data_IF_758132721223
#
_entry.id   IF_758132721223
#
_cell.length_a   1.000
_cell.length_b   1.000
_cell.length_c   1.000
_cell.angle_alpha   90.00
_cell.angle_beta   90.00
_cell.angle_gamma   90.00
#
_symmetry.space_group_name_H-M   'P 1'
#
loop_
_entity.id
_entity.type
_entity.pdbx_description
1 polymer ?
#
# COMPACT_ATOMS: atom_id res chain seq x y z
N UNK A 1 -18.43 15.55 -5.22
CA UNK A 1 -17.64 14.21 -4.80
C UNK A 1 -16.30 14.77 -4.52
N UNK A 2 -15.60 15.01 -4.95
CA UNK A 2 -14.21 14.88 -4.98
C UNK A 2 -13.90 16.08 -3.69
N UNK A 3 -14.49 16.97 -3.67
CA UNK A 3 -14.04 17.90 -2.49
C UNK A 3 -14.22 17.17 -0.96
N UNK A 4 -15.15 15.84 -1.09
CA UNK A 4 -15.82 15.09 -0.27
C UNK A 4 -14.41 13.94 0.30
N UNK A 5 -13.25 13.79 -0.86
CA UNK A 5 -12.76 12.71 -0.17
C UNK A 5 -11.25 13.09 0.23
N UNK A 6 -11.30 14.15 0.31
CA UNK A 6 -10.32 14.51 1.40
C UNK A 6 -8.74 14.71 0.40
N UNK A 7 -8.70 14.04 -0.48
CA UNK A 7 -7.69 14.08 -2.13
C UNK A 7 -7.49 15.29 -2.85
N UNK A 8 -6.62 16.02 -2.77
CA UNK A 8 -6.07 17.12 -3.02
C UNK A 8 -5.44 16.34 -4.63
N UNK A 9 -4.37 15.65 -4.45
CA UNK A 9 -3.56 15.03 -5.55
C UNK A 9 -3.67 13.54 -5.92
N UNK A 10 -3.85 12.99 -7.12
CA UNK A 10 -3.36 11.76 -7.36
C UNK A 10 -2.65 11.67 -8.02
N UNK A 11 -1.92 10.80 -8.08
CA UNK A 11 -0.82 10.69 -9.05
C UNK A 11 -0.52 9.50 -10.31
N UNK A 12 -0.44 9.43 -11.66
CA UNK A 12 -0.40 8.65 -12.88
C UNK A 12 0.96 8.73 -13.64
N UNK A 13 1.27 7.44 -13.76
CA UNK A 13 2.13 7.17 -14.81
C UNK A 13 1.93 7.59 -16.32
N UNK A 14 0.40 7.33 -16.35
CA UNK A 14 -0.41 7.49 -17.74
C UNK A 14 0.50 9.06 -18.25
N UNK A 15 0.64 9.31 -19.48
CA UNK A 15 1.45 11.21 -20.06
C UNK A 15 -0.04 11.78 -19.99
N UNK A 16 0.41 13.03 -19.71
CA UNK A 16 -0.75 13.78 -19.52
C UNK A 16 -0.63 14.90 -20.95
N UNK A 17 -1.03 13.71 -21.75
CA UNK A 17 -1.61 14.38 -23.04
C UNK A 17 -2.49 15.17 -23.19
N UNK A 18 -2.91 16.33 -23.51
CA UNK A 18 -3.49 17.45 -23.46
C UNK A 18 -4.29 17.90 -21.71
N UNK A 19 -3.37 17.36 -20.82
CA UNK A 19 -3.67 17.55 -19.35
C UNK A 19 -4.25 16.96 -18.81
N UNK A 20 -4.93 15.24 -19.76
CA UNK A 20 -5.69 14.20 -19.07
C UNK A 20 -5.13 13.20 -19.44
N UNK A 21 -5.11 12.16 -18.79
CA UNK A 21 -5.28 10.64 -19.40
C UNK A 21 -5.88 9.60 -20.23
N UNK A 22 -7.40 10.37 -19.50
CA UNK A 22 -8.61 10.20 -20.16
C UNK A 22 -9.16 11.01 -21.39
N UNK A 23 -8.30 11.93 -21.95
CA UNK A 23 -8.48 12.81 -22.69
C UNK A 23 -8.59 12.22 -24.64
N UNK A 24 -8.75 13.15 -25.58
CA UNK A 24 -9.25 12.70 -26.70
C UNK A 24 -8.29 11.83 -27.57
N UNK A 25 -7.07 11.79 -26.99
CA UNK A 25 -5.65 11.27 -27.13
C UNK A 25 -4.82 10.54 -26.49
N UNK A 26 -5.56 10.52 -25.28
CA UNK A 26 -4.51 9.74 -23.86
C UNK A 26 -4.48 7.94 -24.14
N UNK A 27 -4.14 7.73 -23.08
CA UNK A 27 -4.44 6.01 -22.79
C UNK A 27 -5.88 5.69 -23.02
N UNK A 28 -6.54 6.01 -22.65
CA UNK A 28 -8.10 5.92 -22.52
C UNK A 28 -8.93 6.90 -23.36
N UNK A 29 -8.26 7.12 -25.01
CA UNK A 29 -8.86 7.64 -25.69
C UNK A 29 -9.47 6.45 -26.49
N UNK A 30 -10.89 6.92 -27.27
CA UNK A 30 -11.37 6.16 -28.27
C UNK A 30 -12.68 5.24 -27.20
N UNK A 31 -13.45 4.57 -28.39
CA UNK A 31 -14.43 4.15 -28.07
C UNK A 31 -14.43 2.82 -27.17
N UNK A 32 -13.24 2.39 -27.87
CA UNK A 32 -12.64 0.50 -27.33
C UNK A 32 -11.56 1.42 -26.38
N UNK A 33 -12.31 0.99 -24.76
CA UNK A 33 -11.21 1.36 -23.75
C UNK A 33 -10.43 -0.05 -23.66
N UNK A 34 -8.81 0.26 -23.42
CA UNK A 34 -7.61 -0.91 -23.35
C UNK A 34 -8.21 -1.82 -22.80
N UNK A 35 -7.83 -3.07 -23.31
CA UNK A 35 -7.77 -4.37 -22.80
C UNK A 35 -7.04 -4.39 -21.69
N UNK A 36 -7.32 -5.72 -20.92
CA UNK A 36 -6.18 -5.99 -19.95
C UNK A 36 -5.05 -6.36 -20.31
N UNK A 37 -4.40 -6.62 -21.59
CA UNK A 37 -3.59 -7.46 -21.88
C UNK A 37 -2.63 -5.73 -22.51
N UNK A 38 -3.26 -5.36 -23.26
CA UNK A 38 -2.65 -3.18 -23.27
C UNK A 38 -2.44 -3.08 -21.98
N UNK A 39 -2.94 -3.01 -20.54
CA UNK A 39 -2.87 -2.33 -19.53
C UNK A 39 -1.45 -3.31 -18.83
N UNK A 40 -1.28 -4.55 -19.46
CA UNK A 40 -0.18 -5.26 -18.52
C UNK A 40 0.87 -4.65 -19.23
N UNK A 41 0.82 -4.36 -20.84
CA UNK A 41 1.86 -4.15 -21.61
C UNK A 41 2.61 -2.96 -20.44
N UNK A 42 1.73 -2.05 -20.51
CA UNK A 42 2.08 -0.70 -19.92
C UNK A 42 2.65 -1.15 -18.70
N UNK A 43 2.00 -1.69 -17.99
CA UNK A 43 2.40 -1.98 -16.54
C UNK A 43 3.94 -2.54 -16.72
N UNK A 44 4.57 -3.51 -17.46
CA UNK A 44 5.62 -4.00 -17.57
C UNK A 44 6.86 -2.97 -17.93
N UNK A 45 6.66 -1.96 -18.40
CA UNK A 45 7.63 -0.89 -18.71
C UNK A 45 7.05 -0.03 -17.34
N UNK A 46 5.71 0.09 -16.97
CA UNK A 46 5.72 1.73 -15.81
C UNK A 46 6.55 1.24 -14.80
N UNK A 47 5.71 0.15 -14.21
CA UNK A 47 5.82 -0.62 -12.97
C UNK A 47 7.47 -0.44 -12.15
N UNK A 48 8.49 -1.31 -13.21
CA UNK A 48 9.73 -0.71 -12.36
C UNK A 48 10.46 0.29 -12.40
N UNK A 49 10.13 1.20 -13.88
CA UNK A 49 10.59 2.94 -13.74
C UNK A 49 10.17 2.74 -12.07
N UNK A 50 8.53 3.17 -11.96
CA UNK A 50 8.30 3.93 -11.09
C UNK A 50 9.02 3.15 -9.87
N UNK A 51 8.94 1.90 -9.87
CA UNK A 51 9.93 1.58 -8.83
C UNK A 51 11.52 1.67 -8.24
N UNK A 52 12.37 1.86 -9.20
CA UNK A 52 13.42 2.34 -9.92
C UNK A 52 13.51 3.94 -8.86
N UNK A 53 12.30 4.45 -9.27
CA UNK A 53 12.65 6.01 -8.49
C UNK A 53 12.33 5.79 -6.81
N UNK A 54 11.58 4.78 -6.73
CA UNK A 54 11.67 4.83 -4.97
C UNK A 54 12.50 4.22 -4.41
N UNK A 55 13.44 3.09 -5.65
CA UNK A 55 14.97 2.76 -4.91
C UNK A 55 15.63 3.65 -4.71
N UNK A 56 15.74 4.86 -5.65
CA UNK A 56 16.90 5.53 -6.15
C UNK A 56 16.55 6.79 -4.64
N UNK A 57 15.30 6.78 -4.49
CA UNK A 57 15.59 7.61 -3.25
C UNK A 57 16.07 7.11 -2.00
N UNK A 58 15.41 5.99 -1.87
CA UNK A 58 16.46 5.06 -0.62
C UNK A 58 17.49 4.91 -0.67
N UNK A 59 18.20 4.61 -2.16
CA UNK A 59 19.76 4.93 -1.95
C UNK A 59 20.49 5.93 -1.44
N UNK A 60 20.15 7.14 -1.41
CA UNK A 60 19.98 8.64 -1.17
C UNK A 60 20.49 8.37 0.35
N UNK A 61 19.62 7.41 1.63
CA UNK A 61 19.87 7.47 2.58
C UNK A 61 21.02 6.30 3.16
N UNK A 62 20.44 4.91 2.28
CA UNK A 62 20.47 4.04 2.62
C UNK A 62 22.19 3.23 1.48
N UNK A 63 22.77 2.43 1.77
CA UNK A 63 23.12 1.50 0.92
C UNK A 63 22.36 0.37 0.51
N UNK A 64 21.86 0.08 -0.82
CA UNK A 64 21.04 -0.88 -1.34
C UNK A 64 21.69 -1.90 -2.05
N UNK A 65 23.53 -2.10 -2.36
CA UNK A 65 24.07 -2.62 -3.25
C UNK A 65 24.10 -4.20 -2.69
N UNK A 66 24.29 -4.51 -1.26
CA UNK A 66 24.41 -5.85 -0.61
C UNK A 66 23.18 -6.29 -0.07
N UNK A 67 21.98 -5.61 -0.50
CA UNK A 67 20.52 -6.20 -0.69
C UNK A 67 20.46 -7.50 -1.22
N UNK A 68 20.60 -8.87 0.10
CA UNK A 68 20.25 -10.23 -0.09
C UNK A 68 18.62 -10.86 -0.61
N UNK A 69 18.23 -9.81 -0.09
CA UNK A 69 16.81 -10.60 -0.67
C UNK A 69 16.34 -9.30 -1.25
N UNK A 70 15.13 -9.72 -1.72
CA UNK A 70 13.94 -8.58 -2.75
C UNK A 70 12.80 -8.97 -2.50
N UNK A 71 11.90 -8.39 -1.63
CA UNK A 71 10.82 -8.73 -1.60
C UNK A 71 9.83 -7.49 -2.48
N UNK A 72 9.28 -7.66 -3.28
CA UNK A 72 8.22 -6.84 -4.16
C UNK A 72 6.64 -7.06 -3.50
N UNK A 73 5.94 -6.31 -3.73
CA UNK A 73 4.44 -6.19 -3.55
C UNK A 73 3.74 -5.45 -4.53
N UNK A 74 2.65 -5.89 -5.35
CA UNK A 74 2.08 -5.37 -6.27
C UNK A 74 0.86 -5.71 -6.80
N UNK A 75 -0.40 -4.95 -6.82
CA UNK A 75 -1.64 -5.86 -7.03
C UNK A 75 -1.92 -5.36 -8.09
N UNK A 76 -1.44 -4.33 -9.21
CA UNK A 76 -1.74 -3.74 -10.55
C UNK A 76 -1.43 -4.66 -12.04
N UNK A 77 -1.00 -5.66 -11.58
CA UNK A 77 -0.49 -6.27 -12.59
C UNK A 77 0.81 -7.35 -12.24
N UNK A 78 0.28 -8.15 -13.74
CA UNK A 78 1.02 -9.56 -13.72
C UNK A 78 2.08 -9.67 -14.85
N UNK A 79 2.98 -9.94 -15.27
CA UNK A 79 4.20 -9.74 -16.03
C UNK A 79 5.16 -11.13 -15.93
N UNK A 80 5.53 -11.76 -17.07
CA UNK A 80 6.47 -13.26 -16.54
C UNK A 80 7.64 -12.58 -17.80
N UNK A 81 9.21 -12.28 -17.76
CA UNK A 81 9.42 -12.79 -16.13
C UNK A 81 8.65 -11.17 -15.54
N UNK A 82 9.15 -11.82 -14.20
CA UNK A 82 8.04 -10.71 -12.71
C UNK A 82 9.22 -9.43 -12.85
N UNK A 83 8.37 -8.42 -12.31
CA UNK A 83 8.90 -7.22 -12.35
C UNK A 83 9.88 -7.10 -10.88
N UNK A 84 10.05 -8.02 -10.11
CA UNK A 84 10.77 -8.40 -8.71
C UNK A 84 12.22 -8.97 -9.98
N UNK A 85 12.21 -9.25 -11.07
CA UNK A 85 13.82 -10.01 -11.54
C UNK A 85 14.13 -8.69 -12.66
N UNK A 86 12.99 -8.27 -13.10
CA UNK A 86 12.88 -6.91 -13.99
C UNK A 86 13.97 -5.47 -13.25
N UNK A 87 13.39 -5.78 -11.70
CA UNK A 87 13.75 -4.37 -11.04
C UNK A 87 15.45 -4.76 -10.41
N UNK A 88 15.82 -6.62 -9.97
CA UNK A 88 16.93 -6.84 -9.55
C UNK A 88 17.80 -6.34 -10.63
N UNK A 89 17.49 -7.07 -12.08
CA UNK A 89 18.44 -6.71 -12.95
C UNK A 89 18.91 -5.32 -13.25
N UNK A 90 17.81 -4.64 -13.00
CA UNK A 90 18.07 -2.94 -13.66
C UNK A 90 18.98 -2.13 -12.51
N UNK A 91 19.06 -2.60 -11.20
CA UNK A 91 19.81 -2.24 -10.07
C UNK A 91 21.16 -2.82 -10.17
N UNK A 92 21.22 -3.71 -10.70
CA UNK A 92 22.83 -4.17 -10.56
C UNK A 92 22.78 -5.09 -9.51
N UNK A 93 22.30 -5.74 -8.91
CA UNK A 93 22.15 -6.50 -7.51
C UNK A 93 22.22 -7.82 -7.81
N UNK A 94 23.10 -8.69 -6.98
CA UNK A 94 24.10 -10.03 -7.20
C UNK A 94 22.28 -10.66 -8.25
N UNK A 95 23.09 -11.92 -9.39
CA UNK A 95 22.27 -12.47 -9.61
C UNK A 95 21.50 -13.57 -8.92
N UNK A 96 22.12 -13.87 -7.79
CA UNK A 96 21.99 -15.12 -6.68
C UNK A 96 21.03 -14.27 -5.64
N UNK A 97 20.46 -13.01 -6.05
CA UNK A 97 19.45 -12.46 -4.96
C UNK A 97 18.44 -12.97 -4.83
N UNK A 98 17.99 -13.65 -3.70
CA UNK A 98 16.62 -14.15 -3.51
C UNK A 98 15.76 -13.26 -3.65
N UNK A 99 14.18 -13.55 -3.90
CA UNK A 99 13.56 -12.60 -4.64
C UNK A 99 11.82 -13.49 -4.12
N UNK A 100 11.32 -12.68 -3.60
CA UNK A 100 9.69 -12.84 -3.65
C UNK A 100 8.91 -11.90 -4.22
N UNK A 101 7.77 -12.44 -4.96
CA UNK A 101 7.16 -11.14 -5.19
C UNK A 101 5.78 -11.82 -4.34
N UNK A 102 5.52 -10.32 -4.18
CA UNK A 102 3.72 -11.08 -3.39
C UNK A 102 2.54 -9.77 -4.33
N UNK A 103 2.03 -10.60 -5.03
CA UNK A 103 1.02 -10.17 -6.22
C UNK A 103 -0.36 -10.30 -5.78
N UNK A 104 -1.51 -9.53 -5.80
CA UNK A 104 -2.92 -9.52 -5.86
C UNK A 104 -3.39 -9.57 -4.33
N UNK A 105 -2.60 -9.21 -3.11
CA UNK A 105 -3.31 -8.86 -1.68
C UNK A 105 -3.53 -7.89 -1.79
N UNK A 106 -3.63 -6.57 -2.31
CA UNK A 106 -4.24 -5.15 -1.91
C UNK A 106 -3.78 -4.44 -1.24
N UNK A 107 -4.64 -3.76 -0.35
CA UNK A 107 -3.89 -2.64 0.36
C UNK A 107 -2.81 -3.02 1.83
N UNK A 108 -3.32 -4.03 2.05
CA UNK A 108 -2.29 -4.33 3.11
C UNK A 108 -0.65 -5.31 2.21
N UNK A 109 -0.62 -5.64 1.31
CA UNK A 109 0.20 -6.35 0.81
C UNK A 109 1.52 -5.74 1.41
N UNK A 110 1.99 -4.41 1.48
CA UNK A 110 3.21 -3.92 2.39
C UNK A 110 2.96 -4.52 3.84
N UNK A 111 1.93 -4.94 4.56
CA UNK A 111 2.00 -5.19 5.37
C UNK A 111 2.73 -6.97 5.62
N UNK A 112 2.47 -7.63 4.72
CA UNK A 112 2.77 -8.88 4.06
C UNK A 112 4.12 -8.96 3.74
N UNK A 113 4.27 -7.56 2.85
CA UNK A 113 5.98 -7.68 1.96
C UNK A 113 6.75 -7.50 3.66
N UNK A 114 6.53 -6.55 4.77
CA UNK A 114 7.66 -6.50 5.64
C UNK A 114 7.61 -6.90 6.65
N UNK A 115 6.36 -8.19 6.97
CA UNK A 115 6.59 -9.00 8.13
C UNK A 115 7.50 -10.56 6.93
N UNK A 116 7.43 -10.33 5.82
CA UNK A 116 8.27 -11.24 5.40
C UNK A 116 9.47 -10.87 5.41
N UNK A 117 10.27 -9.69 5.44
CA UNK A 117 11.42 -9.74 5.32
C UNK A 117 11.37 -9.92 6.81
N UNK A 118 10.82 -9.11 7.58
CA UNK A 118 11.27 -9.35 9.07
C UNK A 118 11.42 -10.86 9.54
N UNK A 119 10.76 -11.98 8.57
CA UNK A 119 11.06 -13.34 8.98
C UNK A 119 12.16 -13.58 8.42
N UNK A 120 12.54 -12.74 7.15
CA UNK A 120 13.98 -13.42 6.55
C UNK A 120 14.82 -12.93 6.99
N UNK A 121 15.18 -12.01 7.88
CA UNK A 121 15.90 -11.24 9.08
C UNK A 121 16.11 -12.74 10.01
N UNK A 122 15.08 -12.07 11.09
CA UNK A 122 14.64 -13.22 11.39
C UNK A 122 15.34 -15.04 11.91
N UNK A 123 15.32 -15.55 10.58
CA UNK A 123 16.48 -16.71 10.20
C UNK A 123 17.58 -16.32 9.85
N UNK A 124 17.67 -15.32 9.31
CA UNK A 124 19.11 -15.14 8.39
C UNK A 124 19.51 -13.15 9.44
N UNK A 125 20.32 -13.49 10.12
CA UNK A 125 20.59 -12.34 11.34
C UNK A 125 21.44 -11.37 10.35
N UNK A 126 22.76 -11.36 8.92
CA UNK A 126 22.97 -10.92 8.35
C UNK A 126 22.03 -10.49 6.74
N UNK A 127 21.19 -10.86 7.14
CA UNK A 127 19.84 -10.73 5.99
C UNK A 127 19.71 -9.22 5.40
N UNK A 128 20.19 -8.58 4.19
CA UNK A 128 19.29 -7.50 3.99
C UNK A 128 17.94 -7.40 2.65
N UNK A 129 16.91 -7.25 3.59
CA UNK A 129 15.91 -7.05 2.81
C UNK A 129 15.36 -5.78 2.05
N UNK A 130 15.75 -5.85 0.77
CA UNK A 130 14.84 -4.75 0.32
C UNK A 130 13.12 -4.75 -0.30
N UNK A 131 13.10 -4.08 0.58
CA UNK A 131 11.27 -4.21 0.65
C UNK A 131 10.90 -3.48 -0.54
N UNK A 132 10.11 -3.54 -1.67
CA UNK A 132 9.42 -2.28 -2.88
C UNK A 132 7.89 -2.72 -2.70
N UNK A 133 7.21 -1.90 -2.93
CA UNK A 133 5.85 -1.81 -2.99
C UNK A 133 5.76 -1.08 -4.32
N UNK A 134 5.15 -1.19 -5.46
CA UNK A 134 4.55 -0.38 -6.70
C UNK A 134 2.80 -0.79 -7.08
N UNK A 135 2.54 0.73 -7.21
CA UNK A 135 1.24 0.56 -7.63
C UNK A 135 0.52 1.27 -8.98
N UNK A 136 0.09 0.55 -10.08
CA UNK A 136 -0.35 1.21 -10.92
C UNK A 136 -2.13 1.69 -11.23
N UNK A 137 -2.78 1.71 -10.42
CA UNK A 137 -3.96 2.12 -10.18
C UNK A 137 -4.87 2.49 -11.46
N UNK A 138 -4.11 3.17 -11.61
CA UNK A 138 -4.61 4.07 -12.84
C UNK A 138 -4.51 3.73 -14.05
N UNK A 139 -3.99 2.53 -14.30
CA UNK A 139 -4.15 1.62 -15.35
C UNK A 139 -5.47 0.66 -15.52
N UNK A 140 -6.37 0.59 -14.71
CA UNK A 140 -7.38 0.13 -14.25
C UNK A 140 -8.87 0.99 -14.28
N UNK A 141 -8.85 2.10 -15.10
CA UNK A 141 -9.96 2.98 -15.00
C UNK A 141 -10.95 2.25 -15.88
N UNK A 142 -12.06 2.10 -15.42
CA UNK A 142 -13.59 1.44 -16.23
C UNK A 142 -14.32 2.46 -16.48
N UNK A 143 -14.91 2.03 -18.02
CA UNK A 143 -16.16 2.80 -18.47
C UNK A 143 -16.90 2.25 -17.60
N UNK A 144 -17.82 2.96 -16.65
CA UNK A 144 -19.24 2.86 -15.82
C UNK A 144 -19.73 4.14 -15.61
N UNK A 145 -20.99 3.77 -15.46
CA UNK A 145 -21.76 5.21 -15.08
C UNK A 145 -22.44 5.11 -13.68
N UNK A 146 -22.08 3.55 -12.71
CA UNK A 146 -22.74 3.47 -11.61
C UNK A 146 -21.65 4.48 -10.81
N UNK A 147 -22.37 5.33 -9.70
CA UNK A 147 -21.89 5.49 -8.76
C UNK A 147 -20.49 5.49 -7.83
N UNK A 148 -20.35 4.07 -7.07
CA UNK A 148 -19.97 3.52 -6.41
C UNK A 148 -18.32 2.76 -6.89
N UNK A 149 -18.71 2.36 -8.31
CA UNK A 149 -17.26 2.58 -8.87
C UNK A 149 -16.63 3.83 -9.43
N UNK A 150 -17.51 4.72 -9.61
CA UNK A 150 -16.93 5.84 -9.83
C UNK A 150 -16.29 6.37 -8.89
N UNK A 151 -16.71 6.58 -7.41
CA UNK A 151 -15.87 6.41 -6.04
C UNK A 151 -14.78 6.05 -5.58
N UNK A 152 -14.78 5.16 -5.92
CA UNK A 152 -13.79 3.89 -5.94
C UNK A 152 -12.83 4.50 -6.97
N UNK A 153 -12.63 4.52 -8.19
CA UNK A 153 -11.68 5.29 -9.04
C UNK A 153 -11.17 6.86 -8.34
N UNK A 154 -11.80 7.36 -8.11
CA UNK A 154 -11.63 8.52 -7.96
C UNK A 154 -10.63 8.96 -6.04
N UNK A 155 -10.64 7.69 -5.44
CA UNK A 155 -9.81 7.61 -4.46
C UNK A 155 -8.48 7.15 -5.13
N UNK A 156 -7.91 5.95 -6.08
CA UNK A 156 -6.69 5.82 -6.39
C UNK A 156 -5.63 6.43 -7.15
N UNK A 157 -4.46 6.25 -6.98
CA UNK A 157 -3.52 7.14 -7.88
C UNK A 157 -2.61 5.82 -8.10
N UNK A 158 -1.65 6.30 -8.68
CA UNK A 158 -0.12 5.21 -8.50
C UNK A 158 1.12 5.87 -7.57
N UNK A 159 2.12 4.83 -7.05
CA UNK A 159 2.61 4.90 -6.26
C UNK A 159 3.86 3.89 -6.10
N UNK A 160 4.91 4.29 -5.57
CA UNK A 160 5.87 3.21 -5.42
C UNK A 160 6.51 3.81 -4.09
N UNK A 161 7.04 2.81 -3.16
CA UNK A 161 7.92 3.34 -1.80
C UNK A 161 9.25 1.79 -1.86
N UNK A 162 10.10 2.14 -0.93
CA UNK A 162 11.22 1.38 -0.63
C UNK A 162 11.46 1.78 0.55
N UNK A 163 11.81 0.26 1.09
CA UNK A 163 12.36 0.57 2.63
C UNK A 163 13.54 -0.88 2.11
N UNK A 164 14.56 0.05 3.11
CA UNK A 164 15.68 -2.23 3.62
C UNK A 164 15.17 -1.88 5.47
N UNK A 165 14.91 -3.71 5.51
CA UNK A 165 15.12 -4.22 6.54
C UNK A 165 16.22 -5.01 6.76
N UNK A 166 16.84 -5.16 7.69
CA UNK A 166 17.90 -5.35 8.78
C UNK A 166 17.77 -5.67 10.26
N UNK A 167 18.76 -6.56 10.66
CA UNK A 167 19.24 -6.45 12.28
C UNK A 167 19.88 -5.15 12.93
N UNK A 168 20.18 -4.34 12.15
CA UNK A 168 20.84 -3.18 12.39
C UNK A 168 19.82 -2.10 13.19
N UNK A 169 20.33 -1.66 14.44
CA UNK A 169 19.25 -0.83 15.69
C UNK A 169 19.48 0.77 14.71
N UNK A 170 18.46 0.28 13.57
CA UNK A 170 18.24 2.02 12.87
C UNK A 170 16.49 2.10 12.43
N UNK A 171 16.01 3.44 12.38
CA UNK A 171 14.83 2.95 12.20
C UNK A 171 13.80 2.86 13.24
N UNK A 172 12.61 2.25 12.66
CA UNK A 172 11.72 1.18 13.07
C UNK A 172 11.22 -0.14 13.18
N UNK A 173 11.54 -0.59 14.67
CA UNK A 173 11.56 -2.08 14.81
C UNK A 173 10.11 -3.08 14.46
N UNK A 174 10.11 -3.72 12.97
CA UNK A 174 9.15 -4.37 13.24
C UNK A 174 8.66 -5.55 14.69
N UNK A 175 7.60 -5.09 14.91
CA UNK A 175 7.43 -6.09 16.21
C UNK A 175 6.27 -6.97 16.42
N UNK A 176 5.34 -7.31 16.65
CA UNK A 176 4.39 -8.57 16.48
C UNK A 176 3.59 -8.05 15.84
N UNK A 177 2.96 -9.10 14.62
CA UNK A 177 2.37 -8.74 13.74
C UNK A 177 1.31 -9.76 13.67
N UNK A 178 -0.17 -9.25 13.12
CA UNK A 178 -1.08 -9.78 13.41
C UNK A 178 -1.73 -9.68 11.44
N UNK A 179 -2.74 -10.80 11.75
CA UNK A 179 -3.77 -10.58 10.40
C UNK A 179 -5.22 -11.37 10.87
N UNK A 180 -6.36 -10.86 10.37
CA UNK A 180 -7.76 -11.16 10.79
C UNK A 180 -8.69 -11.05 9.43
N UNK A 181 -9.22 -11.83 9.11
CA UNK A 181 -10.28 -11.27 8.19
C UNK A 181 -11.80 -11.05 8.83
N UNK A 182 -12.74 -10.29 8.50
CA UNK A 182 -13.63 -10.07 8.79
C UNK A 182 -14.75 -11.03 8.60
N UNK A 183 -15.54 -11.25 9.55
CA UNK A 183 -17.12 -11.90 9.22
C UNK A 183 -17.66 -11.71 8.30
N UNK A 184 -18.08 -12.03 7.87
CA UNK A 184 -19.43 -11.72 6.26
C UNK A 184 -18.84 -10.94 5.62
N UNK A 185 -17.61 -10.45 5.23
CA UNK A 185 -16.85 -9.61 4.37
C UNK A 185 -16.45 -9.32 3.23
N UNK A 186 -16.18 -11.11 2.90
CA UNK A 186 -15.47 -11.34 1.58
C UNK A 186 -15.91 -10.49 0.27
N UNK A 187 -16.98 -9.85 -0.18
CA UNK A 187 -17.45 -8.89 -1.16
C UNK A 187 -17.54 -7.76 -0.85
N UNK A 188 -17.10 -7.29 0.30
CA UNK A 188 -17.18 -6.22 0.21
C UNK A 188 -15.61 -4.95 -0.01
N UNK A 189 -14.79 -5.74 -0.16
CA UNK A 189 -13.74 -4.83 -1.06
C UNK A 189 -13.24 -6.54 -2.01
N UNK A 190 -12.98 -6.22 -3.07
CA UNK A 190 -12.91 -7.08 -4.74
C UNK A 190 -11.64 -6.50 -5.55
N UNK A 191 -11.18 -7.26 -6.13
CA UNK A 191 -10.63 -6.79 -7.08
C UNK A 191 -10.64 -8.10 -8.24
N UNK A 192 -11.30 -7.91 -9.07
CA UNK A 192 -11.62 -8.95 -10.37
C UNK A 192 -10.76 -8.45 -11.73
N UNK A 193 -10.43 -9.35 -12.08
CA UNK A 193 -9.85 -9.35 -13.02
C UNK A 193 -10.53 -9.51 -14.73
N UNK A 194 -10.91 -8.54 -15.27
CA UNK A 194 -11.92 -8.66 -16.37
C UNK A 194 -10.64 -8.52 -18.22
N UNK A 195 -12.09 -8.34 -19.02
CA UNK A 195 -10.75 -8.15 -20.64
C UNK A 195 -10.34 -6.84 -20.84
N UNK A 196 -11.16 -5.94 -19.73
CA UNK A 196 -10.69 -4.38 -19.75
C UNK A 196 -10.13 -3.77 -18.42
N UNK A 197 -9.20 -4.53 -17.95
CA UNK A 197 -8.38 -4.51 -17.06
C UNK A 197 -9.08 -5.27 -15.39
N UNK A 198 -8.60 -4.76 -14.34
CA UNK A 198 -8.64 -5.11 -12.68
C UNK A 198 -10.05 -4.35 -12.60
N UNK A 199 -11.52 -4.52 -12.03
CA UNK A 199 -12.38 -3.85 -11.68
C UNK A 199 -12.84 -4.05 -10.45
N UNK A 200 -12.36 -3.26 -9.60
CA UNK A 200 -12.50 -2.94 -8.24
C UNK A 200 -13.89 -2.67 -7.43
N UNK A 201 -14.34 -3.57 -6.62
CA UNK A 201 -15.37 -3.22 -6.10
C UNK A 201 -15.21 -3.02 -4.81
N UNK A 202 -15.70 -1.59 -4.67
CA UNK A 202 -15.21 -1.23 -2.57
C UNK A 202 -17.11 -0.55 -2.37
N UNK A 203 -17.55 -1.46 -1.33
CA UNK A 203 -18.93 -1.20 -0.78
C UNK A 203 -18.76 -0.33 0.11
N UNK A 204 -19.83 0.91 -0.25
CA UNK A 204 -20.13 1.66 1.15
C UNK A 204 -20.28 1.85 2.35
N UNK A 205 -20.20 0.43 2.57
CA UNK A 205 -20.38 -0.67 3.68
C UNK A 205 -19.23 -0.84 4.21
N UNK A 206 -18.36 -0.98 3.86
CA UNK A 206 -16.88 -0.98 4.54
C UNK A 206 -16.66 -0.32 5.63
N UNK A 207 -16.32 1.44 5.71
CA UNK A 207 -16.47 1.74 7.13
C UNK A 207 -17.55 1.29 8.66
N UNK A 208 -18.41 1.38 8.06
CA UNK A 208 -19.05 0.41 9.29
C UNK A 208 -19.28 -0.53 10.12
N UNK A 209 -18.39 -1.74 8.57
CA UNK A 209 -18.02 -3.06 9.08
C UNK A 209 -16.77 -2.96 9.62
N UNK A 210 -15.59 -1.62 9.60
CA UNK A 210 -14.24 -1.73 10.40
C UNK A 210 -14.98 -1.27 11.55
N UNK A 211 -15.84 -0.23 12.12
CA UNK A 211 -15.93 0.20 12.97
C UNK A 211 -16.64 -0.93 14.02
N UNK A 212 -17.49 -1.31 13.25
CA UNK A 212 -18.08 -2.86 14.36
C UNK A 212 -16.98 -3.60 14.90
N UNK A 213 -16.23 -4.06 14.08
CA UNK A 213 -14.79 -4.96 14.26
C UNK A 213 -14.29 -4.24 15.02
N UNK A 214 -13.90 -3.40 15.03
CA UNK A 214 -13.08 -2.40 15.85
C UNK A 214 -14.04 -2.39 17.54
N UNK A 215 -14.93 -2.63 17.16
CA UNK A 215 -15.60 -2.60 18.99
C UNK A 215 -15.23 -3.78 19.59
N UNK A 216 -15.01 -4.85 19.11
CA UNK A 216 -14.18 -5.86 19.37
C UNK A 216 -13.05 -5.54 20.09
N UNK A 217 -13.23 -5.91 21.65
CA UNK A 217 -12.39 -5.80 22.63
C UNK A 217 -11.26 -6.53 22.51
N UNK A 218 -11.46 -8.20 22.37
CA UNK A 218 -9.99 -9.04 21.83
C UNK A 218 -9.51 -8.48 20.69
N UNK A 219 -10.26 -8.36 19.34
CA UNK A 219 -9.23 -8.27 18.21
C UNK A 219 -8.80 -6.80 18.30
N UNK A 220 -9.10 -5.74 18.97
CA UNK A 220 -8.34 -4.58 19.40
C UNK A 220 -7.06 -4.56 20.28
N UNK A 221 -7.47 -5.76 21.50
CA UNK A 221 -5.97 -6.29 22.07
C UNK A 221 -4.83 -6.71 21.28
N UNK A 222 -5.04 -7.78 20.22
CA UNK A 222 -4.52 -8.12 19.41
C UNK A 222 -3.63 -7.16 18.68
N UNK A 223 -4.52 -5.88 18.28
CA UNK A 223 -3.97 -4.85 17.11
C UNK A 223 -3.42 -3.75 18.13
N UNK A 224 -3.54 -3.64 18.92
CA UNK A 224 -2.89 -2.52 19.97
C UNK A 224 -1.66 -3.54 20.66
N UNK A 225 -1.55 -4.88 20.22
CA UNK A 225 -0.45 -5.38 21.47
C UNK A 225 -0.92 -5.45 22.85
N UNK A 226 -1.92 -5.21 23.14
CA UNK A 226 -2.52 -5.16 24.65
C UNK A 226 -2.37 -4.00 25.23
N UNK A 227 -1.88 -3.17 24.56
CA UNK A 227 -2.52 -1.65 24.95
C UNK A 227 -3.82 -1.06 24.73
N UNK A 228 -3.73 0.27 25.99
CA UNK A 228 -4.55 1.28 25.04
C UNK A 228 -4.27 1.62 23.92
N UNK A 229 -5.52 1.68 23.25
CA UNK A 229 -5.11 2.21 21.69
C UNK A 229 -4.72 3.99 21.48
N UNK A 230 -5.08 4.46 23.08
CA UNK A 230 -5.35 6.12 23.17
C UNK A 230 -4.03 6.16 23.27
N UNK A 231 -2.86 5.30 24.16
CA UNK A 231 -1.34 5.23 24.92
C UNK A 231 -0.85 4.89 24.11
N UNK A 232 -1.22 4.57 22.55
CA UNK A 232 0.17 4.15 21.26
C UNK A 232 0.49 5.34 20.83
N UNK A 233 1.56 6.13 20.79
CA UNK A 233 1.98 7.30 20.53
C UNK A 233 1.96 7.60 18.73
N UNK A 234 1.94 6.59 17.68
CA UNK A 234 2.00 6.56 16.47
C UNK A 234 0.62 5.34 15.98
N UNK A 235 -0.17 5.82 14.95
CA UNK A 235 -0.67 4.79 14.18
C UNK A 235 -0.65 5.23 13.06
N UNK A 236 -0.07 4.13 11.78
CA UNK A 236 0.44 4.03 10.61
C UNK A 236 -0.90 3.64 10.14
N UNK A 237 -2.14 3.92 9.87
CA UNK A 237 -2.93 3.59 9.10
C UNK A 237 -3.05 3.65 7.63
N UNK A 238 -3.22 2.74 7.03
CA UNK A 238 -3.53 2.79 5.68
C UNK A 238 -4.35 3.82 5.04
N UNK A 239 -4.41 4.73 4.42
CA UNK A 239 -5.05 5.87 3.67
C UNK A 239 -5.88 5.26 2.62
N UNK A 240 -7.13 4.23 2.94
CA UNK A 240 -7.83 3.60 2.03
C UNK A 240 -8.94 4.43 0.93
N UNK A 241 -9.21 5.53 2.11
CA UNK A 241 -10.32 6.57 1.72
C UNK A 241 -10.65 7.67 3.45
N UNK A 242 -11.46 8.30 2.97
CA UNK A 242 -11.26 9.18 4.46
C UNK A 242 -12.41 8.42 5.38
N UNK A 243 -13.53 8.09 4.77
CA UNK A 243 -14.30 7.34 5.92
C UNK A 243 -13.72 5.92 6.66
N UNK A 244 -12.82 5.60 5.88
CA UNK A 244 -11.99 4.46 6.54
C UNK A 244 -10.95 4.97 7.80
N UNK A 245 -10.48 5.92 7.82
CA UNK A 245 -9.51 7.02 8.42
C UNK A 245 -10.56 7.20 9.44
N UNK A 246 -11.68 8.00 9.06
CA UNK A 246 -12.57 8.59 10.59
C UNK A 246 -13.33 7.37 10.90
N UNK A 247 -13.52 6.34 10.27
CA UNK A 247 -14.10 4.67 11.25
C UNK A 247 -13.38 4.10 12.34
N UNK A 248 -11.90 4.33 11.82
CA UNK A 248 -10.48 3.86 12.81
C UNK A 248 -10.50 4.94 13.85
N UNK A 249 -10.66 5.97 13.53
CA UNK A 249 -10.80 7.16 14.66
C UNK A 249 -11.73 7.26 15.73
N UNK A 250 -12.62 6.97 15.26
CA UNK A 250 -14.37 7.06 16.05
C UNK A 250 -14.22 5.22 16.89
N UNK A 251 -14.08 4.65 16.23
CA UNK A 251 -14.16 2.98 16.73
C UNK A 251 -12.79 3.08 17.83
N UNK A 252 -11.90 3.32 17.38
CA UNK A 252 -10.74 3.67 18.51
C UNK A 252 -10.61 4.35 19.28
N UNK A 253 -11.44 5.65 19.63
CA UNK A 253 -11.84 6.95 20.13
C UNK A 253 -9.87 7.42 20.52
N UNK A 254 -10.13 7.68 19.58
CA UNK A 254 -8.29 8.01 19.03
C UNK A 254 -8.14 9.70 18.97
N UNK A 255 -7.54 10.34 19.48
CA UNK A 255 -7.36 11.80 19.22
C UNK A 255 -7.34 12.26 17.66
N UNK A 256 -8.10 13.08 17.30
CA UNK A 256 -8.66 13.91 15.93
C UNK A 256 -6.78 13.81 15.48
N UNK A 257 -5.87 14.57 15.94
CA UNK A 257 -4.44 14.37 15.37
C UNK A 257 -3.77 12.97 15.23
N UNK A 258 -4.22 11.95 15.85
CA UNK A 258 -3.67 10.69 15.63
C UNK A 258 -3.01 10.13 14.21
N UNK A 259 -4.46 10.45 13.11
CA UNK A 259 -4.11 10.12 12.19
C UNK A 259 -3.98 10.87 10.85
N UNK A 260 -3.22 11.90 11.59
CA UNK A 260 -2.63 13.40 10.69
C UNK A 260 -1.53 13.01 9.35
N UNK A 261 -0.67 11.82 9.88
CA UNK A 261 0.13 11.05 8.62
C UNK A 261 -0.80 10.55 7.54
N UNK A 262 -1.25 9.52 7.59
CA UNK A 262 -2.34 8.89 7.24
C UNK A 262 -3.27 10.00 6.16
N UNK A 263 -3.88 10.60 6.77
CA UNK A 263 -4.43 12.02 6.53
C UNK A 263 -3.80 12.60 5.23
N UNK A 264 -2.58 13.06 5.63
CA UNK A 264 -1.81 13.96 4.95
C UNK A 264 -1.24 13.02 3.45
N UNK A 265 -1.23 12.04 3.97
CA UNK A 265 -0.27 11.00 2.22
C UNK A 265 -1.82 11.23 1.83
N UNK A 266 -3.30 10.99 2.54
CA UNK A 266 -4.47 10.30 1.36
C UNK A 266 -4.27 11.55 0.82
N UNK A 267 -4.31 13.02 1.33
CA UNK A 267 -4.44 14.41 0.37
C UNK A 267 -3.79 14.63 -0.38
N UNK A 268 -2.07 14.26 -0.14
CA UNK A 268 -1.15 14.40 -1.24
C UNK A 268 -1.42 13.31 -2.23
N UNK A 269 -1.78 12.25 -2.19
CA UNK A 269 -1.54 11.26 -3.11
C UNK A 269 -2.62 10.41 -3.27
N UNK A 270 -3.88 10.59 -3.09
CA UNK A 270 -4.89 9.65 -2.70
C UNK A 270 -4.35 8.18 -2.38
N UNK A 271 -4.95 7.48 -2.32
CA UNK A 271 -4.60 5.74 -2.41
C UNK A 271 -4.32 5.21 -3.69
N UNK A 272 -3.15 4.96 -2.83
CA UNK A 272 -1.64 4.14 -3.83
C UNK A 272 -1.61 2.76 -3.80
N UNK A 273 -2.99 1.44 -3.39
CA UNK A 273 -2.98 0.49 -2.54
C UNK A 273 -1.88 0.14 -1.62
N UNK A 274 -1.04 -0.83 -2.13
CA UNK A 274 -0.12 -1.16 -0.87
C UNK A 274 1.36 0.23 -0.31
N UNK A 275 1.44 0.89 -1.79
CA UNK A 275 2.19 1.54 -1.54
C UNK A 275 2.05 2.94 -0.37
N UNK A 276 0.72 3.03 -0.42
CA UNK A 276 0.37 4.15 0.70
C UNK A 276 0.32 3.73 2.58
N UNK A 277 0.55 2.58 2.92
CA UNK A 277 1.28 2.55 4.14
C UNK A 277 2.47 2.63 4.26
N UNK A 278 3.41 2.71 3.24
CA UNK A 278 4.76 3.01 2.81
C UNK A 278 5.09 4.36 3.59
N UNK A 279 4.46 5.27 2.69
CA UNK A 279 4.49 6.47 2.94
C UNK A 279 4.22 7.15 4.25
N UNK A 280 3.13 6.65 4.70
CA UNK A 280 2.46 6.91 6.25
C UNK A 280 3.61 6.56 6.87
N UNK A 281 4.61 5.55 6.89
CA UNK A 281 5.67 4.98 7.86
C UNK A 281 7.02 5.61 7.62
N UNK A 282 6.89 6.18 6.44
CA UNK A 282 8.31 6.99 6.15
C UNK A 282 7.78 8.71 6.59
N UNK A 283 6.72 8.89 6.86
CA UNK A 283 6.19 10.10 7.64
C UNK A 283 6.67 10.14 8.93
N UNK A 284 6.02 9.18 10.04
CA UNK A 284 6.23 8.57 10.98
C UNK A 284 7.90 8.11 11.34
N UNK A 285 8.75 7.36 10.50
CA UNK A 285 9.98 7.77 10.50
C UNK A 285 10.86 8.81 11.03
N UNK A 286 10.29 10.19 9.99
CA UNK A 286 11.01 11.13 10.22
C UNK A 286 9.92 11.86 11.60
N UNK A 287 9.63 11.12 12.20
CA UNK A 287 9.08 12.18 13.51
C UNK A 287 10.69 12.31 14.75
N UNK A 288 10.67 12.95 15.57
CA UNK A 288 11.23 12.14 16.98
C UNK A 288 10.54 11.03 17.54
N UNK A 289 11.44 10.12 18.44
CA UNK A 289 10.79 9.12 18.88
C UNK A 289 9.42 8.70 18.82
N UNK A 290 9.45 7.30 18.31
CA UNK A 290 8.19 7.01 18.82
C UNK A 290 8.40 5.44 19.54
N UNK A 291 7.84 5.72 20.64
CA UNK A 291 8.00 4.11 21.62
C UNK A 291 7.24 3.49 21.16
N UNK A 292 5.94 3.68 20.89
CA UNK A 292 4.91 2.23 20.71
C UNK A 292 3.91 3.12 19.45
N UNK A 293 3.87 2.02 18.51
CA UNK A 293 3.43 2.65 17.28
C UNK A 293 2.69 1.08 16.89
N UNK A 294 1.81 1.46 16.06
CA UNK A 294 0.92 0.16 15.22
C UNK A 294 0.51 0.84 13.77
N UNK A 295 0.98 -0.08 12.96
CA UNK A 295 0.88 -0.02 11.45
C UNK A 295 -0.72 -1.27 11.10
N UNK A 296 -1.99 -0.80 10.54
CA UNK A 296 -2.79 -1.01 10.31
C UNK A 296 -3.24 -0.79 8.99
N UNK A 297 -3.70 -1.86 7.70
CA UNK A 297 -4.33 -2.06 6.38
C UNK A 297 -5.49 -3.25 6.60
N UNK A 298 -6.29 -2.75 5.83
CA UNK A 298 -7.54 -2.81 5.35
C UNK A 298 -7.60 -3.37 3.98
N UNK A 299 -7.92 -4.20 3.17
CA UNK A 299 -8.06 -4.72 1.56
C UNK A 299 -9.15 -6.26 1.30
N UNK A 300 -8.63 -6.44 0.52
CA UNK A 300 -9.79 -7.47 -0.23
C UNK A 300 -10.39 -8.26 1.09
N UNK A 301 -11.38 -9.25 0.59
CA UNK A 301 -11.78 -9.65 1.66
C UNK A 301 -12.30 -9.18 2.65
N UNK A 302 -11.73 -8.32 3.13
CA UNK A 302 -12.00 -7.34 4.66
C UNK A 302 -10.98 -7.76 5.03
N UNK A 303 -9.62 -8.11 5.18
CA UNK A 303 -9.01 -8.55 6.34
C UNK A 303 -8.66 -7.04 6.51
N UNK A 304 -8.17 -7.65 8.14
CA UNK A 304 -7.44 -6.26 8.64
C UNK A 304 -5.85 -6.82 8.93
N UNK A 305 -4.39 -6.67 8.82
CA UNK A 305 -3.21 -6.92 8.76
C UNK A 305 -2.35 -5.66 9.28
N UNK A 306 -1.52 -5.75 10.39
CA UNK A 306 -0.50 -5.09 11.10
C UNK A 306 0.63 -5.13 11.84
N UNK A 307 0.69 -4.88 12.26
CA UNK A 307 2.43 -4.95 13.13
C UNK A 307 2.40 -3.72 14.20
N UNK A 308 2.42 -4.28 15.42
CA UNK A 308 3.32 -3.16 16.36
C UNK A 308 4.54 -2.67 15.90
N UNK A 309 5.38 -1.41 16.01
CA UNK A 309 6.79 -0.62 15.80
C UNK A 309 7.33 -0.14 16.89
N UNK A 310 8.26 0.23 16.79
CA UNK A 310 8.74 1.18 17.96
C UNK A 310 10.11 1.34 17.77
N UNK A 311 11.49 2.01 18.34
CA UNK A 311 12.66 2.19 17.89
C UNK A 311 13.34 0.91 17.86
N UNK A 312 14.46 1.30 16.97
CA UNK A 312 15.14 0.09 16.85
C UNK A 312 16.17 0.08 17.81
N UNK A 313 16.43 -1.09 18.65
CA UNK A 313 16.96 -1.04 20.24
C UNK A 313 18.79 -1.95 20.20
#
# INVERSE_FOLDING_TARGET
MAARSAIAHRWSVLPAEAGSPVGETGFYAGLDHPGTAARMTLYADAAPELALCAVASLREQIRIDDATHLVVASCTGFVAPGIDQIIARRLGLSPSIERVLIGFMGCYAAVAALRTARHIVRSEPDARVLVVTVELSTLHLQAVDEIEPLLAMLQFGDGAAAAMVSAEPRGLAIGQSFATTLAESDKLIRWDITDTGFAMHLSGEVPARIATALADRDLVKIIAAGQDPRAIDAWAVHAGGRSILDAVEHALMLDAATLDDSRAVLAANGNMSSATLMFVLARILARPRVEHGVALAFGPGLAAEGFAFGPAA
#
